data_IF_731556476056
#
_entry.id   IF_731556476056
#
_cell.length_a   1.000
_cell.length_b   1.000
_cell.length_c   1.000
_cell.angle_alpha   90.00
_cell.angle_beta   90.00
_cell.angle_gamma   90.00
#
_symmetry.space_group_name_H-M   'P 1'
#
loop_
_entity.id
_entity.type
_entity.pdbx_description
1 polymer ?
#
# COMPACT_ATOMS: atom_id res chain seq x y z
N UNK A 1 -4.85 -23.34 5.82
CA UNK A 1 -3.85 -23.85 4.83
C UNK A 1 -2.45 -22.53 5.78
N UNK A 2 -1.30 -22.25 5.22
CA UNK A 2 -0.95 -21.43 6.00
C UNK A 2 -1.22 -19.76 5.11
N UNK A 3 -1.46 -18.98 6.03
CA UNK A 3 -0.78 -17.23 5.33
C UNK A 3 -0.09 -17.12 4.27
N UNK A 4 -0.17 -16.62 3.47
CA UNK A 4 0.56 -16.34 2.43
C UNK A 4 1.40 -14.58 2.66
N UNK A 5 2.01 -14.92 2.68
CA UNK A 5 2.97 -13.42 3.07
C UNK A 5 3.98 -12.82 1.15
N UNK A 6 3.25 -13.52 0.44
CA UNK A 6 3.31 -12.80 -0.70
C UNK A 6 2.76 -13.35 -1.84
N UNK A 7 2.10 -11.90 -3.14
CA UNK A 7 0.92 -12.49 -3.93
C UNK A 7 2.10 -12.92 -4.82
N UNK A 8 0.79 -14.00 -5.72
CA UNK A 8 1.70 -14.41 -7.08
C UNK A 8 0.16 -13.53 -8.10
N UNK A 9 0.98 -13.43 -8.63
CA UNK A 9 0.24 -12.48 -10.30
C UNK A 9 0.47 -13.34 -11.29
N UNK A 10 -0.52 -13.23 -11.55
CA UNK A 10 -0.89 -14.83 -12.47
C UNK A 10 -1.52 -14.36 -13.55
N UNK A 11 -2.05 -13.08 -14.40
CA UNK A 11 -2.02 -12.57 -15.48
C UNK A 11 -2.93 -11.30 -14.97
N UNK A 12 -3.34 -10.85 -16.67
CA UNK A 12 -4.33 -10.27 -16.91
C UNK A 12 -5.26 -10.35 -17.87
N UNK A 13 -6.51 -10.37 -17.46
CA UNK A 13 -7.42 -11.18 -18.09
C UNK A 13 -8.64 -10.01 -18.80
N UNK A 14 -9.69 -10.43 -19.38
CA UNK A 14 -10.51 -9.20 -19.93
C UNK A 14 -11.72 -9.65 -19.02
N UNK A 15 -12.01 -10.94 -18.60
CA UNK A 15 -13.47 -11.04 -17.46
C UNK A 15 -13.24 -11.47 -16.07
N UNK A 16 -13.94 -11.35 -15.33
CA UNK A 16 -14.03 -11.63 -13.92
C UNK A 16 -13.63 -13.11 -13.53
N UNK A 17 -14.61 -13.83 -14.60
CA UNK A 17 -14.38 -15.70 -14.86
C UNK A 17 -13.05 -16.47 -15.26
N UNK A 18 -12.72 -15.47 -16.22
CA UNK A 18 -11.12 -15.96 -16.49
C UNK A 18 -10.14 -15.57 -15.69
N UNK A 19 -10.30 -14.86 -14.79
CA UNK A 19 -9.68 -13.96 -13.54
C UNK A 19 -9.57 -14.85 -12.64
N UNK A 20 -10.53 -15.13 -12.06
CA UNK A 20 -10.98 -16.17 -10.84
C UNK A 20 -10.57 -17.59 -11.27
N UNK A 21 -10.99 -18.03 -12.55
CA UNK A 21 -10.25 -19.72 -13.05
C UNK A 21 -8.70 -19.50 -12.79
N UNK A 22 -8.09 -18.58 -12.69
CA UNK A 22 -6.50 -18.39 -12.44
C UNK A 22 -6.11 -18.63 -11.18
N UNK A 23 -6.86 -18.27 -10.38
CA UNK A 23 -6.39 -18.45 -8.35
C UNK A 23 -6.56 -19.87 -8.10
N UNK A 24 -5.50 -20.15 -7.35
CA UNK A 24 -5.64 -22.05 -7.13
C UNK A 24 -5.28 -21.60 -5.81
N UNK A 25 -4.31 -20.29 -5.30
CA UNK A 25 -3.41 -21.16 -3.90
C UNK A 25 -4.06 -19.77 -3.46
N UNK A 26 -3.39 -19.52 -2.00
CA UNK A 26 -4.34 -18.35 -1.38
C UNK A 26 -2.77 -17.54 -1.85
N UNK A 27 -3.36 -16.42 -2.09
CA UNK A 27 -2.14 -14.99 -2.33
C UNK A 27 -2.31 -15.14 -3.97
N UNK A 28 -2.63 -15.95 -5.10
CA UNK A 28 -2.56 -15.94 -6.50
C UNK A 28 -3.79 -14.53 -7.10
N UNK A 29 -3.19 -13.94 -7.71
CA UNK A 29 -3.81 -12.71 -7.78
C UNK A 29 -3.57 -12.22 -9.26
N UNK A 30 -5.15 -11.99 -9.67
CA UNK A 30 -5.13 -11.79 -11.47
C UNK A 30 -5.82 -10.28 -11.47
N UNK A 31 -5.36 -9.37 -12.45
CA UNK A 31 -6.00 -8.25 -12.94
C UNK A 31 -6.83 -8.18 -13.92
N UNK A 32 -8.58 -7.37 -13.68
CA UNK A 32 -9.62 -7.33 -14.69
C UNK A 32 -8.99 -6.18 -15.55
N UNK A 33 -8.94 -6.07 -16.68
CA UNK A 33 -8.53 -4.89 -17.94
C UNK A 33 -9.14 -4.87 -19.02
N UNK A 34 -9.95 -3.89 -18.91
CA UNK A 34 -11.05 -3.49 -20.09
C UNK A 34 -10.70 -2.15 -20.37
N UNK A 35 -9.36 -1.73 -20.93
CA UNK A 35 -9.31 -0.06 -22.00
C UNK A 35 -8.43 0.85 -20.08
N UNK A 36 -9.21 -0.07 -18.76
CA UNK A 36 -8.68 0.58 -17.65
C UNK A 36 -8.42 -0.92 -16.75
N UNK A 37 -7.68 -0.60 -15.76
CA UNK A 37 -7.55 -1.37 -14.72
C UNK A 37 -9.26 -1.59 -14.06
N UNK A 38 -9.94 -2.47 -13.87
CA UNK A 38 -11.59 -2.62 -13.58
C UNK A 38 -11.11 -3.07 -11.62
N UNK A 39 -10.72 -4.36 -11.72
CA UNK A 39 -10.27 -5.13 -10.61
C UNK A 39 -9.27 -5.81 -10.40
N UNK A 40 -8.98 -5.98 -9.01
CA UNK A 40 -7.83 -7.11 -8.56
C UNK A 40 -8.62 -7.90 -7.67
N UNK A 41 -8.33 -9.43 -8.22
CA UNK A 41 -9.23 -10.50 -7.81
C UNK A 41 -7.82 -10.94 -6.74
N UNK A 42 -8.23 -12.16 -5.70
CA UNK A 42 -7.37 -12.34 -5.24
C UNK A 42 -7.84 -13.36 -4.33
N UNK A 43 -7.26 -14.92 -4.66
CA UNK A 43 -7.70 -15.51 -3.42
C UNK A 43 -7.26 -15.26 -2.22
N UNK A 44 -8.06 -15.41 -1.25
CA UNK A 44 -7.39 -14.95 0.01
C UNK A 44 -6.08 -15.54 0.68
N UNK A 45 -5.51 -14.77 1.22
CA UNK A 45 -3.95 -14.99 1.22
C UNK A 45 -4.11 -15.75 2.96
N UNK A 46 -5.42 -15.71 3.30
CA UNK A 46 -5.20 -15.98 4.77
C UNK A 46 -5.58 -17.36 4.82
N UNK A 47 -5.94 -18.04 3.51
CA UNK A 47 -6.17 -19.73 3.41
C UNK A 47 -7.34 -20.18 3.25
N UNK A 48 -9.00 -19.03 3.52
CA UNK A 48 -10.29 -19.77 3.85
C UNK A 48 -10.66 -19.92 2.61
N UNK A 49 -10.36 -20.04 1.37
CA UNK A 49 -10.42 -20.82 0.30
C UNK A 49 -11.44 -19.35 -0.84
N UNK A 50 -11.83 -17.78 -0.10
CA UNK A 50 -12.65 -17.09 -0.98
C UNK A 50 -12.06 -16.46 -1.93
N UNK A 51 -12.21 -15.55 -2.70
CA UNK A 51 -11.79 -14.81 -3.78
C UNK A 51 -12.03 -13.24 -3.46
N UNK A 52 -11.31 -12.62 -2.82
CA UNK A 52 -11.72 -10.84 -2.97
C UNK A 52 -11.50 -10.87 -4.32
N UNK A 53 -12.17 -9.56 -4.06
CA UNK A 53 -12.77 -8.89 -5.11
C UNK A 53 -12.76 -7.16 -4.80
N UNK A 54 -11.30 -6.63 -5.36
CA UNK A 54 -11.15 -5.59 -4.88
C UNK A 54 -11.64 -4.23 -6.08
N UNK A 55 -11.99 -3.28 -6.03
CA UNK A 55 -12.43 -2.53 -7.14
C UNK A 55 -11.24 -1.62 -7.49
N UNK A 56 -10.99 -1.52 -8.27
CA UNK A 56 -10.13 -0.15 -9.27
C UNK A 56 -10.27 0.49 -10.15
N UNK A 57 -12.06 0.58 -10.22
CA UNK A 57 -12.80 1.42 -11.32
C UNK A 57 -13.78 2.72 -10.10
N UNK A 58 -13.12 3.80 -10.21
CA UNK A 58 -13.78 4.67 -9.34
C UNK A 58 -14.78 5.20 -9.91
N UNK A 59 -15.30 4.93 -11.15
CA UNK A 59 -16.66 4.88 -11.92
C UNK A 59 -17.77 4.17 -11.29
N UNK A 60 -17.38 2.80 -10.72
CA UNK A 60 -17.91 1.66 -9.78
C UNK A 60 -18.16 1.95 -8.51
N UNK A 61 -17.65 3.11 -7.54
CA UNK A 61 -17.76 3.45 -6.25
C UNK A 61 -16.36 3.17 -5.95
N UNK A 62 -16.43 3.23 -4.46
CA UNK A 62 -15.12 3.45 -3.73
C UNK A 62 -13.98 2.59 -4.43
N UNK A 63 -12.82 2.66 -4.71
CA UNK A 63 -11.51 1.80 -5.24
C UNK A 63 -10.26 2.36 -4.78
N UNK A 64 -9.44 1.01 -4.78
CA UNK A 64 -8.51 1.31 -4.50
C UNK A 64 -7.46 1.96 -5.67
N UNK A 65 -6.15 2.18 -5.42
CA UNK A 65 -5.18 2.56 -6.10
C UNK A 65 -4.44 1.56 -6.18
N UNK A 66 -3.98 1.43 -7.22
CA UNK A 66 -3.15 -0.25 -7.62
C UNK A 66 -1.65 1.13 -8.34
N UNK A 67 -0.40 0.56 -7.64
CA UNK A 67 0.59 0.98 -8.18
C UNK A 67 1.54 -0.53 -8.77
N UNK A 68 2.55 0.28 -10.03
CA UNK A 68 2.69 -1.35 -10.89
C UNK A 68 4.34 -0.83 -11.55
N UNK A 69 5.15 -1.41 -10.90
CA UNK A 69 6.20 -0.84 -10.90
C UNK A 69 6.90 -2.38 -11.40
N UNK A 70 7.50 -2.55 -12.70
CA UNK A 70 7.55 -3.54 -13.30
C UNK A 70 6.81 -4.80 -13.03
N UNK A 71 6.88 -6.01 -12.70
CA UNK A 71 6.22 -7.06 -12.19
C UNK A 71 5.65 -6.74 -10.37
N UNK A 72 5.80 -5.85 -10.09
CA UNK A 72 5.84 -5.47 -8.69
C UNK A 72 4.22 -4.82 -8.25
N UNK A 73 3.38 -5.28 -7.55
CA UNK A 73 2.12 -4.57 -7.05
C UNK A 73 1.66 -4.23 -6.27
N UNK A 74 1.64 -2.89 -5.80
CA UNK A 74 0.96 -2.38 -4.59
C UNK A 74 -0.38 -1.88 -4.56
N UNK A 75 -0.84 -2.48 -3.23
CA UNK A 75 -2.26 -1.35 -3.08
C UNK A 75 -2.52 -0.51 -2.29
N UNK A 76 -3.13 0.81 -2.18
CA UNK A 76 -3.29 1.47 -1.54
C UNK A 76 -4.78 1.93 -1.12
N UNK A 77 -5.63 1.87 0.00
CA UNK A 77 -5.43 1.41 1.18
C UNK A 77 -4.95 0.61 1.12
N UNK A 78 -4.47 -0.09 2.83
CA UNK A 78 -4.82 -1.38 3.35
C UNK A 78 -6.18 -2.03 2.47
N UNK A 79 -6.21 -3.36 2.72
CA UNK A 79 -7.08 -3.98 2.45
C UNK A 79 -7.84 -4.70 3.92
N UNK A 80 -9.27 -4.18 3.78
CA UNK A 80 -9.69 -5.00 5.17
C UNK A 80 -11.47 -5.53 4.96
N UNK A 81 -11.15 -6.96 5.21
CA UNK A 81 -12.18 -7.68 5.15
C UNK A 81 -13.16 -7.67 6.48
N UNK A 82 -14.10 -7.13 6.71
CA UNK A 82 -14.99 -6.71 7.39
C UNK A 82 -16.27 -8.13 8.15
N UNK A 83 -15.98 -8.96 6.99
CA UNK A 83 -16.97 -10.55 6.99
C UNK A 83 -16.14 -11.50 6.76
N UNK A 84 -17.11 -13.22 7.43
CA UNK A 84 -15.97 -14.43 7.32
C UNK A 84 -14.81 -14.26 7.77
N UNK A 85 -13.20 -13.85 7.33
CA UNK A 85 -11.93 -14.55 7.73
C UNK A 85 -11.30 -13.11 8.43
N UNK A 86 -12.14 -11.83 8.56
CA UNK A 86 -11.33 -10.77 8.74
C UNK A 86 -9.81 -10.39 8.26
N UNK A 87 -9.47 -10.70 7.22
CA UNK A 87 -8.40 -10.56 6.90
C UNK A 87 -7.76 -8.59 6.55
N UNK A 88 -6.86 -8.61 7.32
CA UNK A 88 -6.58 -7.29 7.53
C UNK A 88 -4.96 -6.93 6.84
N UNK A 89 -4.41 -6.43 5.66
CA UNK A 89 -3.41 -6.47 5.39
C UNK A 89 -2.80 -5.34 4.61
N UNK A 90 -1.84 -5.04 3.98
CA UNK A 90 -1.12 -4.11 3.32
C UNK A 90 -0.37 -4.82 2.08
N UNK A 91 -0.85 -5.29 0.98
CA UNK A 91 -0.24 -5.44 -0.40
C UNK A 91 1.41 -4.44 -0.79
N UNK A 92 2.65 -4.54 -0.53
CA UNK A 92 3.36 -3.73 -1.18
C UNK A 92 4.02 -4.79 -1.83
N UNK A 93 4.67 -4.05 -3.08
CA UNK A 93 5.45 -4.88 -3.83
C UNK A 93 5.46 -6.38 -3.85
N UNK A 94 4.25 -7.20 -3.87
CA UNK A 94 4.02 -7.67 -3.71
C UNK A 94 4.49 -9.03 -2.67
N UNK A 95 4.50 -8.19 -1.85
CA UNK A 95 4.14 -8.80 0.26
C UNK A 95 3.00 -8.30 0.85
N UNK A 96 2.79 -9.36 1.12
CA UNK A 96 1.75 -8.95 2.29
C UNK A 96 2.23 -8.71 3.90
N UNK A 97 1.89 -7.68 4.13
CA UNK A 97 2.22 -7.26 5.65
C UNK A 97 0.87 -7.48 6.17
N UNK A 98 0.57 -8.22 7.24
CA UNK A 98 -0.45 -8.76 8.13
C UNK A 98 -0.67 -7.62 8.80
N UNK A 99 -2.03 -6.62 9.22
CA UNK A 99 -2.15 -5.70 10.20
C UNK A 99 -3.10 -6.59 11.20
N UNK A 100 -2.30 -7.48 11.79
CA UNK A 100 -2.47 -8.19 13.05
C UNK A 100 -2.65 -7.08 14.31
N UNK A 101 -3.72 -7.12 14.80
CA UNK A 101 -3.78 -6.05 16.05
C UNK A 101 -3.02 -6.59 17.20
N UNK A 102 -2.38 -7.58 17.08
CA UNK A 102 -1.49 -8.08 18.55
C UNK A 102 -0.48 -7.84 18.56
N UNK A 103 0.37 -7.47 17.09
CA UNK A 103 1.68 -7.54 16.74
C UNK A 103 2.21 -5.85 17.27
N UNK A 104 2.73 -5.79 18.31
CA UNK A 104 3.33 -4.80 19.08
C UNK A 104 4.33 -4.54 18.18
N UNK A 105 5.14 -5.46 17.59
CA UNK A 105 6.35 -5.20 16.47
C UNK A 105 5.92 -3.78 15.29
N UNK A 106 4.96 -4.09 15.05
CA UNK A 106 4.53 -2.86 14.06
C UNK A 106 4.81 -1.52 14.37
N UNK A 107 4.39 -1.46 15.62
CA UNK A 107 4.31 0.04 16.34
C UNK A 107 5.86 0.56 16.83
N UNK A 108 6.97 -0.65 16.85
CA UNK A 108 8.23 -0.37 17.19
C UNK A 108 9.19 0.28 16.21
N UNK A 109 8.58 0.46 14.78
CA UNK A 109 9.84 0.86 13.90
C UNK A 109 9.67 2.02 13.88
N UNK A 110 8.20 2.81 14.30
CA UNK A 110 8.25 4.25 14.01
C UNK A 110 9.11 5.32 14.40
N UNK A 111 10.19 5.24 14.82
CA UNK A 111 11.06 6.09 15.14
C UNK A 111 12.16 5.79 14.03
N UNK A 112 12.25 4.42 14.01
CA UNK A 112 13.45 4.50 12.62
C UNK A 112 13.22 4.96 11.12
N UNK A 113 11.49 4.53 11.12
CA UNK A 113 10.93 5.57 9.64
C UNK A 113 10.98 6.95 9.62
N UNK A 114 10.92 7.62 10.80
CA UNK A 114 10.87 8.85 10.54
C UNK A 114 12.00 9.72 10.62
N UNK A 115 13.21 9.16 11.25
CA UNK A 115 14.79 9.17 11.43
C UNK A 115 15.25 9.13 9.43
N UNK A 116 14.80 7.94 9.20
CA UNK A 116 15.24 7.57 7.71
C UNK A 116 14.47 8.82 6.60
N UNK A 117 13.26 8.98 6.71
CA UNK A 117 12.26 10.41 6.21
C UNK A 117 12.63 11.35 5.86
N UNK A 118 13.56 11.80 7.56
CA UNK A 118 14.07 13.09 7.76
C UNK A 118 14.99 13.31 7.04
N UNK A 119 16.34 11.87 7.02
CA UNK A 119 17.64 11.86 6.04
C UNK A 119 17.58 12.27 4.77
N UNK A 120 16.38 11.46 4.06
CA UNK A 120 15.76 11.32 2.54
C UNK A 120 15.25 12.50 2.13
N UNK A 121 14.42 13.71 3.03
CA UNK A 121 14.23 15.07 3.02
C UNK A 121 15.29 15.90 2.64
N UNK A 122 14.92 16.68 1.38
CA UNK A 122 15.85 17.87 0.86
C UNK A 122 15.11 19.20 1.32
N UNK A 123 15.92 20.43 0.80
CA UNK A 123 15.12 21.86 0.71
C UNK A 123 14.17 21.90 -0.27
N UNK A 124 14.18 20.73 -1.86
CA UNK A 124 13.07 20.63 -2.16
C UNK A 124 12.11 20.04 -1.67
N UNK A 125 10.63 20.27 -2.28
CA UNK A 125 9.61 19.85 -1.93
C UNK A 125 9.43 18.86 -2.67
N UNK A 126 9.28 17.20 -2.27
CA UNK A 126 9.22 15.73 -2.60
C UNK A 126 7.80 15.16 -2.07
N UNK A 127 7.08 14.20 -3.29
CA UNK A 127 5.97 13.89 -2.50
C UNK A 127 6.34 12.46 -1.85
N UNK A 128 5.33 12.06 -1.26
CA UNK A 128 5.54 10.85 0.06
C UNK A 128 5.83 9.46 -0.79
N UNK A 129 5.43 9.49 -2.23
CA UNK A 129 5.15 8.12 -2.93
C UNK A 129 6.48 8.31 -3.37
N UNK A 130 7.22 9.14 -3.79
CA UNK A 130 8.47 9.13 -4.12
C UNK A 130 9.98 8.93 -2.66
N UNK A 131 9.53 9.45 -1.71
CA UNK A 131 10.82 8.98 -0.65
C UNK A 131 10.08 8.16 -0.10
N UNK A 132 8.62 6.94 -0.43
CA UNK A 132 8.14 5.77 -0.13
C UNK A 132 9.36 5.14 -1.27
N UNK A 133 9.21 5.02 -2.48
CA UNK A 133 9.83 4.17 -3.37
C UNK A 133 11.65 4.22 -3.12
N UNK A 134 12.22 5.67 -3.03
CA UNK A 134 13.67 5.79 -2.81
C UNK A 134 13.80 4.89 -1.04
N UNK A 135 13.47 5.41 -0.26
CA UNK A 135 13.22 4.20 1.27
C UNK A 135 13.26 3.06 1.20
N UNK A 136 12.39 2.36 0.02
CA UNK A 136 11.70 1.06 0.20
C UNK A 136 10.74 1.08 1.29
N UNK A 137 10.05 1.92 1.38
CA UNK A 137 9.24 2.00 2.96
C UNK A 137 7.96 1.93 2.62
N UNK A 138 6.68 1.40 3.08
CA UNK A 138 5.28 1.65 2.32
C UNK A 138 4.83 2.87 2.85
N UNK A 139 3.93 3.47 1.91
CA UNK A 139 3.98 4.71 1.67
C UNK A 139 3.30 5.33 2.71
N UNK A 140 2.00 5.32 2.98
CA UNK A 140 1.66 5.32 4.02
C UNK A 140 2.17 5.66 5.55
N UNK A 141 3.06 4.54 5.63
CA UNK A 141 4.33 4.83 7.06
C UNK A 141 5.11 5.97 6.63
N UNK A 142 5.45 6.53 5.49
CA UNK A 142 6.20 7.63 4.91
C UNK A 142 5.73 8.31 4.89
N UNK A 143 4.17 8.86 4.87
CA UNK A 143 3.05 9.66 5.00
C UNK A 143 3.07 10.23 6.29
N UNK A 144 2.58 9.08 6.92
CA UNK A 144 2.99 9.38 8.52
C UNK A 144 4.03 10.20 9.27
N UNK A 145 5.14 9.63 8.74
CA UNK A 145 6.02 9.84 9.21
C UNK A 145 6.80 11.54 9.05
N UNK A 146 6.15 11.53 7.41
CA UNK A 146 6.52 13.26 6.99
C UNK A 146 5.57 13.73 8.22
N UNK A 147 4.33 13.61 8.45
CA UNK A 147 3.17 14.33 9.19
C UNK A 147 3.85 14.19 10.49
N UNK A 148 4.42 13.18 11.08
CA UNK A 148 4.74 13.53 12.45
C UNK A 148 6.33 14.41 12.42
N UNK A 149 7.18 14.44 11.45
CA UNK A 149 8.20 14.85 11.44
C UNK A 149 7.59 17.02 11.33
N UNK A 150 6.44 16.94 10.45
CA UNK A 150 6.15 18.43 10.20
C UNK A 150 5.33 19.07 11.98
N UNK A 151 4.48 17.83 12.90
CA UNK A 151 4.13 18.24 13.79
C UNK A 151 5.59 18.73 14.89
N UNK A 152 6.47 18.08 14.79
CA UNK A 152 7.82 18.21 15.17
C UNK A 152 8.49 19.62 14.47
N UNK A 153 8.39 19.96 13.38
CA UNK A 153 8.87 21.46 13.25
C UNK A 153 9.95 21.08 12.23
N UNK A 154 10.47 19.58 12.15
CA UNK A 154 11.83 19.14 11.05
C UNK A 154 11.28 18.89 9.91
N UNK A 155 9.79 19.02 9.28
CA UNK A 155 9.97 19.12 8.00
C UNK A 155 8.32 20.37 8.12
N UNK A 156 8.27 20.63 6.39
CA UNK A 156 7.24 21.39 6.09
C UNK A 156 6.21 20.55 4.98
N UNK A 157 5.07 21.04 5.15
CA UNK A 157 4.06 20.18 3.98
C UNK A 157 3.63 21.38 2.99
N UNK A 158 3.81 21.10 1.94
CA UNK A 158 3.27 21.97 0.78
C UNK A 158 1.67 21.76 0.55
N UNK A 159 1.07 22.41 1.74
CA UNK A 159 -0.57 22.82 1.85
C UNK A 159 -0.58 24.37 1.82
N UNK A 160 -1.73 24.87 0.64
CA UNK A 160 -2.65 23.84 0.14
C UNK A 160 -2.36 23.52 -1.13
N UNK A 161 -0.97 23.99 -1.96
CA UNK A 161 -0.98 23.97 -3.48
C UNK A 161 -0.69 22.47 -3.75
N UNK A 162 0.06 21.70 -3.27
CA UNK A 162 -0.04 20.31 -3.66
C UNK A 162 0.10 19.39 -2.01
N UNK A 163 -1.30 18.54 -1.98
CA UNK A 163 -0.76 17.59 -0.63
C UNK A 163 0.24 16.56 -0.76
N UNK A 164 0.91 15.68 0.02
CA UNK A 164 1.44 14.62 -0.26
C UNK A 164 2.95 15.17 -0.17
N UNK A 165 3.31 16.17 -0.60
CA UNK A 165 4.62 16.98 -0.77
C UNK A 165 5.31 17.69 0.47
N UNK A 166 6.56 17.07 0.85
CA UNK A 166 7.35 17.86 2.21
C UNK A 166 8.94 18.06 1.96
N UNK A 167 8.93 18.77 2.50
CA UNK A 167 10.53 19.02 2.42
C UNK A 167 11.14 19.28 3.78
N UNK A 168 12.42 19.65 4.38
CA UNK A 168 12.92 19.62 5.24
C UNK A 168 13.10 20.77 6.08
N UNK A 169 12.76 21.22 6.97
CA UNK A 169 12.77 22.85 7.64
C UNK A 169 14.24 22.86 7.66
N UNK A 170 14.21 24.31 7.61
CA UNK A 170 15.48 24.99 7.32
C UNK A 170 15.99 25.66 9.07
N UNK A 171 14.62 25.48 9.98
CA UNK A 171 14.61 25.87 10.85
C UNK A 171 15.20 24.64 12.19
N UNK A 172 16.18 24.69 12.91
CA UNK A 172 16.86 23.84 13.27
C UNK A 172 15.79 24.05 14.99
N UNK A 173 15.61 22.33 15.09
CA UNK A 173 14.71 21.85 16.05
C UNK A 173 15.06 22.72 17.40
N UNK A 174 14.23 23.24 17.81
CA UNK A 174 14.56 24.14 19.19
C UNK A 174 14.73 23.41 20.48
#
# INVERSE_FOLDING_TARGET
>A
MPRANRIKFTGTFLSRDEAAASLRTPGDTALVHRGVARMLLMNCPCGCGDNLVINLDSRAGPAWRIYRRGEAISLYPSYWRDTKCESHFILWRNIIYWCDWDDESIWSSSNSIEERVLSALTEHFTNYEDLAEKLEEVPWDVLQACHALVRKGSAVANVPRRKGEFKRSSRKPS
#
